data_IF_701142745141
#
_entry.id   IF_701142745141
#
_cell.length_a   1.000
_cell.length_b   1.000
_cell.length_c   1.000
_cell.angle_alpha   90.00
_cell.angle_beta   90.00
_cell.angle_gamma   90.00
#
_symmetry.space_group_name_H-M   'P 1'
#
loop_
_entity.id
_entity.type
_entity.pdbx_description
1 polymer ?
#
# COMPACT_ATOMS: atom_id res chain seq x y z
N UNK A 1 48.02 34.84 23.98
CA UNK A 1 47.18 33.57 24.42
C UNK A 1 47.20 32.32 22.93
N UNK A 2 46.83 32.30 22.00
CA UNK A 2 47.66 30.98 20.97
C UNK A 2 48.54 30.57 21.25
N UNK A 3 49.82 31.32 21.06
CA UNK A 3 51.04 30.75 21.11
C UNK A 3 50.91 29.66 23.17
N UNK A 4 50.42 30.18 23.61
CA UNK A 4 50.01 29.66 25.18
C UNK A 4 49.50 28.28 25.32
N UNK A 5 48.56 28.15 24.21
CA UNK A 5 47.56 27.38 23.91
C UNK A 5 48.42 26.11 23.31
N UNK A 6 49.18 26.47 22.18
CA UNK A 6 49.84 25.92 21.36
C UNK A 6 50.70 24.70 21.88
N UNK A 7 51.47 25.52 22.50
CA UNK A 7 52.57 25.08 23.90
C UNK A 7 51.82 24.14 24.97
N UNK A 8 51.11 24.45 25.49
CA UNK A 8 50.05 23.48 26.06
C UNK A 8 49.41 22.04 25.83
N UNK A 9 48.80 22.16 24.20
CA UNK A 9 48.91 20.88 23.45
C UNK A 9 50.41 20.13 23.57
N UNK A 10 51.45 20.57 23.15
CA UNK A 10 52.88 19.94 22.91
C UNK A 10 53.32 18.92 24.21
N UNK A 11 52.99 19.63 25.30
CA UNK A 11 53.23 19.38 26.46
C UNK A 11 51.92 18.04 27.07
N UNK A 12 51.10 18.11 26.64
CA UNK A 12 49.95 17.27 26.62
C UNK A 12 49.26 16.08 25.54
N UNK A 13 50.29 15.96 24.66
CA UNK A 13 49.80 15.35 23.36
C UNK A 13 49.09 13.98 23.79
N UNK A 14 48.93 13.29 24.59
CA UNK A 14 48.75 11.63 24.81
C UNK A 14 47.06 12.39 25.08
N UNK A 15 47.09 13.34 25.99
CA UNK A 15 45.59 13.66 26.53
C UNK A 15 44.61 14.46 25.60
N UNK A 16 45.55 15.54 24.69
CA UNK A 16 44.86 16.02 23.20
C UNK A 16 44.57 14.83 22.37
N UNK A 17 45.11 14.14 22.18
CA UNK A 17 45.23 12.83 21.54
C UNK A 17 44.03 12.38 21.31
N UNK A 18 43.94 11.82 22.77
CA UNK A 18 42.48 10.90 23.20
C UNK A 18 41.48 11.54 23.04
N UNK A 19 41.82 12.72 23.80
CA UNK A 19 40.15 14.08 23.17
C UNK A 19 39.75 13.88 22.14
N UNK A 20 40.76 14.57 21.01
CA UNK A 20 40.27 14.41 19.80
C UNK A 20 39.83 13.11 19.02
N UNK A 21 40.47 11.47 19.64
CA UNK A 21 39.76 10.42 18.94
C UNK A 21 38.19 10.32 19.79
N UNK A 22 38.61 10.64 21.19
CA UNK A 22 37.15 10.40 21.83
C UNK A 22 35.75 11.36 20.57
N UNK A 23 36.33 12.49 20.51
CA UNK A 23 35.30 13.89 19.77
C UNK A 23 34.67 13.03 18.17
N UNK A 24 36.22 12.78 17.40
CA UNK A 24 36.07 11.75 16.19
C UNK A 24 34.61 10.51 16.29
N UNK A 25 34.92 9.46 17.24
CA UNK A 25 34.33 8.80 17.24
C UNK A 25 32.76 9.61 17.87
N UNK A 26 32.41 10.14 19.00
CA UNK A 26 31.05 10.94 19.24
C UNK A 26 30.71 11.57 17.58
N UNK A 27 31.54 12.24 17.07
CA UNK A 27 30.78 12.56 15.87
C UNK A 27 30.68 11.53 14.63
N UNK A 28 31.05 10.49 14.26
CA UNK A 28 30.62 9.37 14.06
C UNK A 28 29.80 8.68 14.21
N UNK A 29 29.09 8.57 15.22
CA UNK A 29 28.19 8.27 16.11
C UNK A 29 26.99 9.11 15.66
N UNK A 30 27.22 10.34 15.45
CA UNK A 30 26.15 10.94 15.27
C UNK A 30 25.45 11.05 14.28
N UNK A 31 26.34 11.27 13.00
CA UNK A 31 26.57 11.11 11.30
C UNK A 31 25.64 9.64 11.18
N UNK A 32 26.29 8.59 11.79
CA UNK A 32 25.07 7.67 11.62
C UNK A 32 24.14 7.30 12.16
N UNK A 33 23.80 8.09 13.27
CA UNK A 33 22.07 7.87 13.66
C UNK A 33 21.34 8.86 12.70
N UNK A 34 21.89 10.11 12.25
CA UNK A 34 21.06 10.95 11.23
C UNK A 34 20.93 10.43 10.09
N UNK A 35 22.24 9.98 9.64
CA UNK A 35 22.10 9.28 8.33
C UNK A 35 21.31 7.69 7.94
N UNK A 36 20.77 7.21 9.70
CA UNK A 36 19.53 6.36 9.49
C UNK A 36 18.55 7.03 9.54
N UNK A 37 18.39 8.13 10.50
CA UNK A 37 17.19 8.95 10.18
C UNK A 37 16.67 9.28 9.29
N UNK A 38 17.91 9.74 8.41
CA UNK A 38 17.17 10.11 7.17
C UNK A 38 16.97 9.54 5.98
N UNK A 39 17.41 8.59 6.29
CA UNK A 39 17.42 6.97 5.03
C UNK A 39 15.77 6.60 5.30
N UNK A 40 15.80 6.27 6.53
CA UNK A 40 14.49 5.90 7.01
C UNK A 40 13.11 6.38 6.19
N UNK A 41 13.64 8.47 6.60
CA UNK A 41 12.01 9.32 6.46
C UNK A 41 12.26 9.01 4.52
N UNK A 42 13.37 9.31 3.75
CA UNK A 42 13.35 8.40 2.73
C UNK A 42 12.41 7.45 1.68
N UNK A 43 12.78 6.20 2.69
CA UNK A 43 12.35 5.68 2.53
C UNK A 43 10.56 5.31 2.36
N UNK A 44 10.34 6.01 4.19
CA UNK A 44 8.66 6.05 4.11
C UNK A 44 8.13 7.04 3.00
N UNK A 45 8.79 8.09 2.81
CA UNK A 45 8.22 9.02 1.89
C UNK A 45 7.73 8.14 0.39
N UNK A 46 8.98 7.42 0.03
CA UNK A 46 8.94 6.60 -1.22
C UNK A 46 7.84 5.53 -0.97
N UNK A 47 7.17 4.51 -0.15
CA UNK A 47 6.63 3.62 0.26
C UNK A 47 5.42 4.81 0.14
N UNK A 48 4.93 5.86 0.62
CA UNK A 48 3.85 6.86 0.38
C UNK A 48 3.53 6.77 -0.66
N UNK A 49 4.60 7.19 -1.71
CA UNK A 49 4.55 7.50 -3.12
C UNK A 49 3.97 6.63 -4.08
N UNK A 50 4.62 5.42 -3.66
CA UNK A 50 4.90 4.22 -4.57
C UNK A 50 3.37 3.15 -3.97
N UNK A 51 2.86 3.07 -2.71
CA UNK A 51 1.85 2.11 -2.36
C UNK A 51 0.80 2.71 -2.61
N UNK A 52 0.93 4.17 -2.77
CA UNK A 52 -0.61 5.14 -2.51
C UNK A 52 -1.48 4.34 -1.30
N UNK A 53 -2.60 5.34 -0.92
CA UNK A 53 -3.88 4.26 -0.42
C UNK A 53 -4.87 4.47 -1.18
N UNK A 54 -5.42 3.45 -1.49
CA UNK A 54 -6.82 3.45 -2.09
C UNK A 54 -7.80 3.02 -0.82
N UNK A 55 -8.88 3.90 -0.96
CA UNK A 55 -10.27 3.70 -0.05
C UNK A 55 -11.23 3.27 -1.12
N UNK A 56 -12.04 1.73 -0.79
CA UNK A 56 -12.64 1.04 -1.56
C UNK A 56 -14.26 1.94 -0.93
N UNK A 57 -15.40 2.13 -1.68
CA UNK A 57 -16.48 2.52 -1.65
C UNK A 57 -17.47 1.24 -2.31
N UNK A 58 -17.26 -0.08 -0.94
CA UNK A 58 -18.45 -0.89 -0.90
C UNK A 58 -19.46 -1.20 -0.61
N UNK A 59 -20.41 -2.49 -0.51
CA UNK A 59 -21.43 -2.31 0.32
C UNK A 59 -21.04 -3.13 1.80
N UNK A 60 -21.51 -2.84 2.90
CA UNK A 60 -21.04 -3.30 4.12
C UNK A 60 -21.39 -4.61 4.05
N UNK A 61 -21.05 -5.89 4.10
CA UNK A 61 -21.39 -7.03 4.54
C UNK A 61 -21.23 -7.22 5.89
N UNK A 62 -20.08 -6.92 6.61
CA UNK A 62 -20.62 -7.01 7.89
C UNK A 62 -21.98 -6.52 9.03
N UNK A 63 -22.53 -5.88 8.58
CA UNK A 63 -23.70 -5.14 9.07
C UNK A 63 -24.88 -5.76 8.19
N UNK A 64 -24.75 -6.21 7.15
CA UNK A 64 -25.83 -7.32 7.01
C UNK A 64 -25.63 -8.72 7.71
N UNK A 65 -24.55 -9.02 7.55
CA UNK A 65 -24.26 -10.56 8.27
C UNK A 65 -25.25 -9.83 9.67
N UNK A 66 -25.00 -9.17 10.68
CA UNK A 66 -25.15 -8.96 12.11
C UNK A 66 -26.62 -8.81 11.50
N UNK A 67 -27.17 -8.09 10.91
CA UNK A 67 -28.76 -8.01 11.07
C UNK A 67 -29.28 -9.29 10.60
N UNK A 68 -28.63 -9.87 9.55
CA UNK A 68 -29.30 -11.54 9.44
C UNK A 68 -29.61 -12.44 10.43
N UNK A 69 -28.08 -12.13 11.54
CA UNK A 69 -28.17 -13.17 13.41
C UNK A 69 -28.99 -12.33 13.82
N UNK A 70 -29.84 -10.93 13.41
CA UNK A 70 -30.95 -10.47 14.46
C UNK A 70 -32.22 -10.88 14.02
N UNK A 71 -32.10 -11.42 13.11
CA UNK A 71 -33.54 -11.84 12.21
C UNK A 71 -34.28 -10.96 11.69
N UNK A 72 -33.94 -9.78 11.53
CA UNK A 72 -34.47 -8.83 10.47
C UNK A 72 -33.99 -8.78 9.10
N UNK A 73 -35.18 -9.37 8.41
CA UNK A 73 -35.43 -9.20 6.84
C UNK A 73 -34.88 -7.95 6.20
N UNK A 74 -33.54 -8.90 5.83
CA UNK A 74 -32.41 -8.11 4.92
C UNK A 74 -33.29 -8.12 3.92
N UNK A 75 -33.83 -6.83 3.20
CA UNK A 75 -34.46 -7.03 2.25
C UNK A 75 -33.29 -7.65 1.27
N UNK A 76 -33.58 -8.55 -0.03
CA UNK A 76 -32.34 -9.34 -0.98
C UNK A 76 -32.16 -8.21 -2.02
N UNK A 77 -32.59 -7.13 -2.00
CA UNK A 77 -32.08 -6.06 -2.86
C UNK A 77 -30.52 -6.19 -2.21
N UNK A 78 -29.80 -6.93 -2.81
CA UNK A 78 -28.55 -6.17 -2.58
C UNK A 78 -27.57 -4.82 -3.17
N UNK A 79 -27.80 -4.11 -1.40
CA UNK A 79 -27.24 -2.33 -1.94
C UNK A 79 -26.33 -2.64 -2.64
N UNK A 80 -26.54 -2.26 -4.05
CA UNK A 80 -25.21 -2.31 -5.30
C UNK A 80 -24.87 -0.60 -5.18
N UNK A 81 -23.45 -0.41 -5.12
CA UNK A 81 -23.15 0.83 -4.95
C UNK A 81 -23.40 1.58 -6.24
N UNK A 82 -23.97 2.64 -6.45
CA UNK A 82 -24.01 3.26 -7.68
C UNK A 82 -23.12 4.15 -8.22
N UNK A 83 -23.27 4.73 -9.80
CA UNK A 83 -22.38 5.93 -9.79
C UNK A 83 -22.59 6.91 -9.68
N UNK A 84 -23.90 7.46 -9.24
CA UNK A 84 -24.44 8.47 -8.49
C UNK A 84 -23.91 9.31 -7.19
N UNK A 85 -23.85 7.69 -6.56
CA UNK A 85 -22.89 7.29 -5.07
C UNK A 85 -21.64 8.06 -5.03
N UNK A 86 -20.70 7.19 -6.23
CA UNK A 86 -18.96 6.84 -6.26
C UNK A 86 -18.77 8.35 -6.90
N UNK A 87 -19.35 9.41 -7.47
CA UNK A 87 -19.46 10.45 -8.30
C UNK A 87 -19.46 11.72 -6.86
N UNK A 88 -20.18 11.13 -6.09
CA UNK A 88 -20.21 12.27 -4.53
C UNK A 88 -18.94 12.43 -4.23
N UNK A 89 -17.82 11.64 -4.42
CA UNK A 89 -16.52 11.40 -3.72
C UNK A 89 -15.34 11.68 -4.63
N UNK A 90 -15.64 11.37 -5.92
CA UNK A 90 -14.58 11.64 -7.10
C UNK A 90 -13.57 13.21 -6.67
N UNK A 91 -14.25 14.12 -6.83
CA UNK A 91 -13.97 15.14 -6.77
C UNK A 91 -13.85 16.13 -5.39
N UNK A 92 -13.94 15.01 -4.13
CA UNK A 92 -13.17 15.33 -2.86
C UNK A 92 -11.32 16.03 -2.92
N UNK A 93 -11.27 16.65 -1.51
CA UNK A 93 -10.07 16.81 -1.58
C UNK A 93 -9.26 16.04 -1.07
N UNK A 94 -8.31 15.50 -1.24
CA UNK A 94 -7.20 14.57 -1.42
C UNK A 94 -7.38 13.31 -2.16
N UNK A 95 -7.98 13.20 -3.05
CA UNK A 95 -8.38 12.11 -4.13
C UNK A 95 -7.77 12.78 -5.33
N UNK A 96 -6.55 11.92 -5.90
CA UNK A 96 -5.57 11.82 -6.81
C UNK A 96 -6.43 11.33 -7.80
N UNK A 97 -7.15 10.15 -8.10
CA UNK A 97 -7.54 9.37 -8.95
C UNK A 97 -8.56 8.57 -8.74
N UNK A 98 -9.38 7.93 -9.44
CA UNK A 98 -10.59 7.09 -9.01
C UNK A 98 -11.03 5.56 -10.11
N UNK A 99 -11.24 4.99 -9.61
CA UNK A 99 -11.59 3.45 -10.51
C UNK A 99 -13.09 3.24 -9.99
N UNK A 100 -13.91 3.19 -11.21
CA UNK A 100 -15.70 2.45 -10.52
C UNK A 100 -15.19 0.76 -11.45
N UNK A 101 -15.54 -0.03 -11.03
CA UNK A 101 -15.50 -1.49 -10.62
C UNK A 101 -17.01 -2.45 -10.98
N UNK A 102 -17.06 -2.86 -11.90
CA UNK A 102 -18.43 -4.23 -12.35
C UNK A 102 -17.58 -5.08 -12.63
N UNK A 103 -17.50 -6.60 -11.50
CA UNK A 103 -17.70 -7.26 -11.62
C UNK A 103 -18.51 -8.44 -12.23
N UNK A 104 -18.98 -9.35 -13.27
CA UNK A 104 -19.67 -10.08 -13.81
C UNK A 104 -19.35 -11.06 -14.53
N UNK A 105 -19.90 -12.13 -14.94
CA UNK A 105 -19.66 -13.41 -15.30
C UNK A 105 -19.91 -13.19 -16.94
N UNK A 106 -18.81 -13.90 -18.21
CA UNK A 106 -19.50 -14.68 -19.50
C UNK A 106 -19.11 -15.57 -19.70
N UNK A 107 -20.25 -16.01 -20.75
CA UNK A 107 -19.40 -17.27 -21.36
C UNK A 107 -19.12 -16.91 -22.84
N UNK A 108 -18.76 -17.77 -23.80
CA UNK A 108 -18.15 -17.72 -25.11
C UNK A 108 -18.45 -18.95 -25.85
N UNK A 109 -18.65 -18.98 -27.14
CA UNK A 109 -18.67 -19.81 -28.06
C UNK A 109 -17.53 -20.34 -29.12
N UNK A 110 -16.56 -18.97 -28.55
CA UNK A 110 -15.65 -18.58 -29.80
C UNK A 110 -13.74 -18.86 -29.16
N UNK A 111 -13.96 -19.14 -28.05
CA UNK A 111 -13.04 -19.17 -26.57
C UNK A 111 -12.86 -20.36 -25.97
N UNK A 112 -12.42 -21.62 -25.57
CA UNK A 112 -12.18 -22.33 -24.46
C UNK A 112 -11.89 -21.47 -23.31
N UNK A 113 -12.44 -22.31 -22.22
CA UNK A 113 -11.40 -21.32 -20.92
C UNK A 113 -10.45 -22.34 -20.32
N UNK A 114 -9.58 -21.52 -20.04
CA UNK A 114 -8.21 -22.17 -19.11
C UNK A 114 -9.23 -23.40 -17.83
N UNK A 115 -8.81 -24.77 -18.36
CA UNK A 115 -8.50 -25.62 -17.25
C UNK A 115 -7.53 -25.84 -16.10
N UNK A 116 -8.05 -25.43 -14.38
CA UNK A 116 -6.88 -25.63 -13.59
C UNK A 116 -6.68 -27.08 -13.63
N UNK A 117 -5.25 -27.22 -13.84
CA UNK A 117 -4.74 -28.97 -13.58
C UNK A 117 -4.69 -29.18 -12.46
N UNK A 118 -5.02 -30.20 -11.84
CA UNK A 118 -4.94 -30.99 -10.39
C UNK A 118 -3.74 -30.96 -9.34
N UNK A 119 -3.13 -30.29 -10.12
CA UNK A 119 -1.66 -29.68 -8.81
C UNK A 119 -1.96 -28.41 -8.63
N UNK A 120 -2.33 -27.52 -9.42
CA UNK A 120 -2.67 -26.75 -9.07
C UNK A 120 -3.89 -26.30 -8.14
N UNK A 121 -5.36 -27.06 -8.37
CA UNK A 121 -6.18 -27.15 -7.44
C UNK A 121 -5.84 -27.80 -5.98
N UNK A 122 -4.81 -28.29 -6.14
CA UNK A 122 -4.06 -28.98 -4.74
C UNK A 122 -2.96 -27.93 -3.54
N UNK A 123 -3.05 -26.77 -4.19
CA UNK A 123 -2.61 -26.38 -3.75
C UNK A 123 -2.94 -25.41 -3.01
N UNK A 124 -4.53 -24.86 -3.51
CA UNK A 124 -5.12 -24.29 -2.50
C UNK A 124 -6.03 -24.74 -1.51
N UNK A 125 -5.78 -26.13 -1.51
CA UNK A 125 -6.34 -26.84 0.11
C UNK A 125 -5.35 -26.75 0.94
N UNK A 126 -4.14 -26.00 0.96
CA UNK A 126 -3.02 -25.67 2.08
C UNK A 126 -3.39 -25.35 3.69
N UNK A 127 -4.39 -24.91 3.34
CA UNK A 127 -5.07 -23.61 4.55
C UNK A 127 -5.76 -24.12 6.12
N UNK A 128 -5.90 -25.09 5.93
CA UNK A 128 -6.94 -25.89 7.28
C UNK A 128 -7.21 -27.22 7.11
N UNK A 129 -6.66 -27.67 7.41
CA UNK A 129 -6.39 -29.38 8.11
C UNK A 129 -7.22 -29.51 9.56
N UNK A 130 -8.34 -28.63 9.35
CA UNK A 130 -9.45 -29.01 10.59
C UNK A 130 -10.35 -30.04 10.03
N UNK A 131 -10.38 -31.36 10.84
CA UNK A 131 -11.14 -32.60 11.09
C UNK A 131 -12.40 -32.12 10.78
N UNK A 132 -13.26 -30.98 9.82
CA UNK A 132 -14.57 -30.67 10.06
C UNK A 132 -15.40 -31.81 8.72
N UNK A 133 -15.89 -32.73 9.39
CA UNK A 133 -16.88 -33.78 8.65
C UNK A 133 -17.56 -32.70 8.01
N UNK A 134 -17.85 -32.56 6.51
CA UNK A 134 -18.57 -32.13 5.72
C UNK A 134 -20.13 -32.32 5.91
N UNK A 135 -21.11 -31.32 6.64
CA UNK A 135 -22.30 -31.82 6.14
C UNK A 135 -22.96 -31.89 5.02
N UNK A 136 -23.59 -33.35 4.97
CA UNK A 136 -24.41 -33.70 3.50
C UNK A 136 -25.35 -32.05 2.87
N UNK A 137 -25.54 -31.45 3.63
CA UNK A 137 -26.13 -30.61 2.68
C UNK A 137 -25.72 -29.24 2.00
N UNK A 138 -24.65 -29.01 2.33
CA UNK A 138 -24.07 -27.79 1.52
C UNK A 138 -24.17 -27.64 0.51
N UNK A 139 -25.05 -28.34 -0.05
CA UNK A 139 -24.65 -27.97 -2.10
C UNK A 139 -25.47 -27.31 -2.61
N UNK A 140 -26.36 -26.76 -2.01
CA UNK A 140 -27.25 -25.94 -2.47
C UNK A 140 -27.72 -24.38 -2.37
N UNK A 141 -26.72 -23.83 -2.41
CA UNK A 141 -26.45 -22.37 -2.21
C UNK A 141 -25.61 -21.11 -2.79
N UNK A 142 -24.82 -21.94 -3.76
CA UNK A 142 -23.93 -21.23 -4.15
C UNK A 142 -24.08 -21.45 -5.96
N UNK A 143 -24.97 -20.29 -6.62
CA UNK A 143 -25.87 -20.19 -7.69
C UNK A 143 -24.98 -21.04 -8.55
N UNK A 144 -25.07 -21.41 -9.71
CA UNK A 144 -24.43 -22.77 -10.62
C UNK A 144 -24.45 -21.36 -11.47
N UNK A 145 -24.73 -19.95 -11.57
CA UNK A 145 -25.02 -19.22 -12.80
C UNK A 145 -23.99 -18.70 -12.80
N UNK A 146 -22.74 -18.79 -12.71
CA UNK A 146 -21.00 -17.94 -12.86
C UNK A 146 -20.85 -18.59 -14.26
N UNK A 147 -20.54 -17.47 -15.16
CA UNK A 147 -20.07 -17.89 -16.28
C UNK A 147 -18.40 -18.40 -15.99
N UNK A 148 -18.40 -18.76 -17.77
CA UNK A 148 -16.66 -19.96 -18.06
C UNK A 148 -15.67 -18.38 -17.48
N UNK A 149 -16.54 -17.40 -17.82
CA UNK A 149 -15.14 -16.21 -17.59
C UNK A 149 -15.24 -15.39 -16.77
N UNK A 150 -14.49 -14.79 -16.06
CA UNK A 150 -15.27 -13.62 -15.21
C UNK A 150 -14.23 -11.83 -15.79
N UNK A 151 -15.32 -11.19 -15.68
CA UNK A 151 -15.35 -9.48 -16.68
C UNK A 151 -15.16 -8.64 -15.13
N UNK A 152 -13.79 -8.14 -15.54
CA UNK A 152 -13.66 -7.35 -14.76
C UNK A 152 -13.15 -6.02 -14.90
N UNK A 153 -14.51 -5.05 -15.04
CA UNK A 153 -14.60 -4.14 -16.15
C UNK A 153 -14.84 -2.86 -15.23
N UNK A 154 -13.63 -1.83 -15.63
CA UNK A 154 -13.17 -0.63 -14.99
C UNK A 154 -12.76 0.37 -15.84
N UNK A 155 -12.99 1.51 -15.38
CA UNK A 155 -12.59 2.74 -15.83
C UNK A 155 -11.11 3.08 -15.83
N UNK A 156 -10.10 2.71 -15.62
CA UNK A 156 -9.04 2.46 -16.00
C UNK A 156 -8.47 1.19 -15.57
N UNK A 157 -7.18 1.03 -15.85
CA UNK A 157 -6.36 0.10 -15.52
C UNK A 157 -5.21 0.22 -14.74
N UNK A 158 -4.90 1.30 -14.90
CA UNK A 158 -3.49 2.09 -14.58
C UNK A 158 -2.99 1.47 -12.96
N UNK A 159 -4.29 2.22 -12.26
CA UNK A 159 -4.10 1.82 -10.62
C UNK A 159 -4.59 0.62 -10.15
N UNK A 160 -5.22 -0.82 -11.18
CA UNK A 160 -5.54 -1.77 -10.38
C UNK A 160 -4.01 -2.82 -9.65
N UNK A 161 -4.72 -2.83 -8.49
CA UNK A 161 -3.74 -3.71 -7.21
C UNK A 161 -3.16 -4.62 -8.33
N UNK A 162 -3.59 -5.28 -8.60
CA UNK A 162 -3.24 -6.65 -9.97
C UNK A 162 -2.19 -6.15 -10.89
N UNK A 163 -1.97 -5.09 -11.51
CA UNK A 163 -0.85 -4.58 -11.86
C UNK A 163 0.53 -3.45 -11.38
N UNK A 164 -0.73 -2.61 -10.41
CA UNK A 164 0.23 -1.22 -9.64
C UNK A 164 1.22 -2.18 -8.27
N UNK A 165 0.43 -3.47 -8.30
CA UNK A 165 1.53 -4.44 -6.96
C UNK A 165 2.21 -5.56 -7.90
N UNK A 166 2.51 -5.72 -8.99
CA UNK A 166 2.70 -6.62 -9.57
C UNK A 166 2.82 -8.02 -9.46
N UNK A 167 1.39 -8.30 -9.45
CA UNK A 167 0.76 -9.47 -8.91
C UNK A 167 0.98 -9.86 -10.78
N UNK A 168 0.19 -8.86 -11.77
CA UNK A 168 0.28 -9.47 -13.36
C UNK A 168 1.11 -8.05 -13.75
N UNK A 169 1.78 -8.81 -14.97
CA UNK A 169 2.57 -7.82 -16.11
C UNK A 169 1.61 -7.96 -17.49
N UNK A 170 1.51 -6.67 -18.17
CA UNK A 170 1.28 -6.48 -19.24
C UNK A 170 2.72 -7.12 -20.51
N UNK A 171 2.27 -7.60 -21.29
CA UNK A 171 3.16 -8.89 -21.95
C UNK A 171 3.43 -8.35 -23.32
N UNK A 172 2.33 -8.12 -24.13
CA UNK A 172 2.06 -7.34 -25.34
C UNK A 172 0.83 -6.27 -24.98
N UNK A 173 0.90 -5.22 -26.34
CA UNK A 173 -0.29 -4.49 -26.55
C UNK A 173 -0.10 -3.69 -25.41
N UNK A 174 -1.23 -2.99 -24.92
CA UNK A 174 -1.58 -1.83 -23.88
C UNK A 174 -2.58 -2.28 -22.85
N UNK A 175 -3.14 -1.79 -21.63
CA UNK A 175 -4.21 -1.83 -20.81
C UNK A 175 -4.75 -0.98 -21.18
N UNK A 176 -5.91 -0.65 -21.05
CA UNK A 176 -7.17 0.08 -20.55
C UNK A 176 -6.85 1.34 -19.97
N UNK A 177 -7.62 1.76 -20.62
CA UNK A 177 -7.19 3.49 -20.25
C UNK A 177 -8.30 4.31 -20.06
N UNK A 178 -8.54 5.63 -19.41
CA UNK A 178 -10.26 6.40 -19.44
C UNK A 178 -10.33 6.63 -20.92
N UNK A 179 -9.44 6.80 -21.73
CA UNK A 179 -9.77 6.85 -23.11
C UNK A 179 -10.59 5.75 -23.81
N UNK A 180 -10.39 5.01 -23.19
CA UNK A 180 -11.11 3.31 -23.96
C UNK A 180 -12.90 3.32 -23.79
N UNK A 181 -13.34 4.47 -22.84
CA UNK A 181 -14.91 4.19 -22.60
C UNK A 181 -15.93 4.47 -23.74
N UNK A 182 -16.33 3.46 -23.51
CA UNK A 182 -17.58 2.56 -24.62
C UNK A 182 -16.96 2.49 -25.59
N UNK A 183 -15.53 2.13 -25.94
CA UNK A 183 -15.08 0.84 -26.71
C UNK A 183 -15.19 -0.36 -26.05
N UNK A 184 -15.22 -1.13 -27.77
CA UNK A 184 -14.84 -2.66 -27.48
C UNK A 184 -13.90 -3.36 -26.99
N UNK A 185 -13.15 -2.55 -26.49
CA UNK A 185 -11.49 -3.04 -26.36
C UNK A 185 -11.57 -4.01 -24.81
N UNK A 186 -10.60 -5.44 -24.89
CA UNK A 186 -10.52 -6.31 -23.57
C UNK A 186 -8.67 -6.82 -23.95
N UNK A 187 -8.34 -6.38 -22.65
CA UNK A 187 -7.47 -7.22 -22.12
C UNK A 187 -7.35 -8.81 -21.41
N UNK A 188 -6.91 -9.80 -22.11
CA UNK A 188 -7.14 -11.17 -21.54
C UNK A 188 -5.57 -11.43 -20.86
N UNK A 189 -5.43 -12.49 -20.67
CA UNK A 189 -4.13 -13.46 -19.57
C UNK A 189 -3.69 -14.45 -20.63
N UNK A 190 -2.33 -14.51 -20.56
CA UNK A 190 -1.52 -15.00 -21.97
C UNK A 190 -1.82 -16.25 -22.16
N UNK A 191 -2.23 -17.17 -20.98
CA UNK A 191 -2.35 -18.75 -21.16
C UNK A 191 -3.95 -18.84 -21.89
N UNK A 192 -4.72 -17.69 -21.60
CA UNK A 192 -5.73 -17.92 -22.18
C UNK A 192 -5.67 -17.50 -23.78
N UNK A 193 -4.98 -16.98 -23.83
CA UNK A 193 -4.42 -16.28 -25.26
C UNK A 193 -3.78 -17.45 -26.32
N UNK A 194 -3.14 -18.01 -25.27
CA UNK A 194 -2.10 -19.29 -25.86
C UNK A 194 -2.89 -20.35 -26.70
N UNK A 195 -3.82 -20.41 -25.48
CA UNK A 195 -4.90 -21.94 -25.85
C UNK A 195 -5.65 -21.93 -26.82
N UNK A 196 -6.19 -20.47 -27.01
CA UNK A 196 -6.89 -20.49 -28.24
C UNK A 196 -6.37 -19.92 -29.42
N UNK A 197 -5.02 -20.04 -29.30
CA UNK A 197 -4.44 -18.86 -30.80
C UNK A 197 -4.71 -17.66 -30.63
N UNK A 198 -4.92 -16.71 -29.85
CA UNK A 198 -5.51 -15.11 -30.15
C UNK A 198 -4.05 -14.42 -30.15
N UNK A 199 -4.08 -13.50 -30.80
CA UNK A 199 -2.70 -12.32 -30.60
C UNK A 199 -3.86 -10.75 -30.23
N UNK A 200 -3.02 -9.87 -30.45
CA UNK A 200 -3.40 -8.28 -30.09
C UNK A 200 -3.85 -7.84 -31.01
N UNK A 201 -5.33 -7.45 -31.33
CA UNK A 201 -5.94 -7.12 -32.31
C UNK A 201 -7.32 -8.33 -32.83
N UNK A 202 -6.84 -9.23 -32.23
CA UNK A 202 -7.76 -10.51 -32.47
C UNK A 202 -9.22 -10.24 -32.03
N UNK A 203 -10.56 -10.48 -32.44
CA UNK A 203 -11.99 -10.15 -31.65
C UNK A 203 -12.19 -11.79 -31.05
N UNK A 204 -12.78 -11.38 -29.88
CA UNK A 204 -13.24 -12.66 -29.21
C UNK A 204 -15.14 -12.08 -29.08
N UNK A 205 -15.74 -13.31 -28.99
CA UNK A 205 -17.08 -13.08 -28.54
C UNK A 205 -17.66 -13.53 -27.21
N UNK A 206 -17.88 -12.70 -26.57
CA UNK A 206 -18.34 -12.72 -24.84
C UNK A 206 -20.16 -12.86 -24.91
N UNK A 207 -20.82 -14.06 -24.35
CA UNK A 207 -22.34 -13.99 -23.89
C UNK A 207 -22.76 -13.97 -22.96
N UNK A 208 -23.34 -13.34 -22.23
CA UNK A 208 -24.32 -13.20 -20.78
C UNK A 208 -25.64 -13.19 -21.16
N UNK A 209 -26.11 -13.76 -20.22
CA UNK A 209 -27.66 -13.54 -19.67
C UNK A 209 -28.25 -12.80 -18.82
N UNK A 210 -28.81 -11.75 -19.77
CA UNK A 210 -28.99 -10.97 -18.75
C UNK A 210 -30.85 -10.48 -18.15
N UNK A 211 -31.76 -10.94 -17.78
CA UNK A 211 -33.02 -10.69 -17.50
C UNK A 211 -33.54 -11.64 -18.33
N UNK A 212 -33.15 -12.55 -18.90
CA UNK A 212 -33.61 -14.19 -19.05
C UNK A 212 -33.20 -13.68 -20.91
N UNK A 213 -32.57 -12.99 -21.26
CA UNK A 213 -32.28 -12.72 -22.49
C UNK A 213 -31.06 -12.91 -23.06
N UNK A 214 -30.29 -13.30 -23.73
CA UNK A 214 -28.87 -13.65 -23.77
C UNK A 214 -28.40 -12.53 -24.91
N UNK A 215 -27.42 -12.01 -24.40
CA UNK A 215 -26.59 -10.84 -25.17
C UNK A 215 -25.19 -11.35 -25.38
N UNK A 216 -24.74 -11.02 -26.76
CA UNK A 216 -24.10 -11.39 -27.49
C UNK A 216 -23.22 -10.39 -27.78
N UNK A 217 -21.69 -9.91 -27.23
CA UNK A 217 -20.66 -8.67 -27.49
C UNK A 217 -19.21 -9.33 -28.20
N UNK A 218 -19.07 -8.42 -28.78
CA UNK A 218 -17.69 -8.73 -30.03
C UNK A 218 -16.27 -7.75 -29.26
N UNK A 219 -15.74 -8.22 -29.00
CA UNK A 219 -14.33 -7.24 -27.93
C UNK A 219 -12.97 -7.40 -28.68
N UNK A 220 -12.45 -6.71 -28.87
CA UNK A 220 -10.87 -6.60 -29.84
C UNK A 220 -9.75 -6.69 -28.69
N UNK A 221 -9.09 -7.65 -28.70
CA UNK A 221 -7.74 -7.49 -27.55
C UNK A 221 -6.92 -6.41 -28.26
N UNK A 222 -6.56 -5.63 -27.21
CA UNK A 222 -5.82 -4.76 -27.16
C UNK A 222 -4.35 -4.50 -26.29
N UNK A 223 -4.56 -5.91 -25.59
CA UNK A 223 -3.43 -6.40 -24.71
C UNK A 223 -3.36 -7.96 -23.74
N UNK A 224 -2.32 -8.19 -23.99
CA UNK A 224 -2.18 -9.51 -23.11
C UNK A 224 -1.19 -9.52 -22.10
N UNK A 225 -1.68 -9.97 -21.11
CA UNK A 225 -1.02 -10.14 -19.69
C UNK A 225 -0.63 -11.16 -19.03
N UNK A 226 0.22 -11.39 -18.23
CA UNK A 226 0.34 -12.69 -17.53
C UNK A 226 0.83 -12.23 -16.08
N UNK A 227 0.03 -13.44 -14.95
CA UNK A 227 -0.25 -13.30 -13.72
C UNK A 227 0.89 -14.14 -13.36
N UNK A 228 1.35 -13.21 -12.33
CA UNK A 228 2.84 -13.74 -11.69
C UNK A 228 2.80 -14.08 -10.56
N UNK A 229 1.84 -14.18 -9.95
CA UNK A 229 1.83 -14.92 -8.45
C UNK A 229 0.94 -15.96 -8.49
N UNK A 230 0.96 -17.48 -8.61
CA UNK A 230 0.17 -18.38 -8.90
C UNK A 230 0.19 -18.88 -7.72
N UNK A 231 0.52 -18.64 -6.47
CA UNK A 231 -0.59 -18.64 -5.00
C UNK A 231 -1.81 -17.94 -4.92
N UNK A 232 -2.57 -17.30 -5.90
CA UNK A 232 -4.05 -16.63 -6.18
C UNK A 232 -4.62 -17.54 -6.60
N UNK A 233 -4.08 -18.91 -7.08
CA UNK A 233 -5.33 -19.47 -7.86
C UNK A 233 -6.04 -20.46 -7.26
N UNK A 234 -7.33 -20.00 -7.18
CA UNK A 234 -8.25 -20.82 -6.51
C UNK A 234 -8.41 -21.06 -5.22
N UNK A 235 -8.84 -20.30 -4.43
CA UNK A 235 -9.91 -20.46 -3.33
C UNK A 235 -11.27 -21.13 -3.48
N UNK A 236 -11.96 -21.78 -2.77
CA UNK A 236 -13.39 -21.97 -2.99
C UNK A 236 -13.82 -20.84 -3.06
N UNK A 237 -14.49 -20.75 -4.24
CA UNK A 237 -15.65 -19.79 -4.82
C UNK A 237 -14.29 -18.08 -5.14
N UNK A 238 -13.58 -18.43 -5.62
CA UNK A 238 -12.93 -17.26 -6.26
C UNK A 238 -12.80 -18.07 -7.92
N UNK A 239 -13.20 -17.14 -8.54
CA UNK A 239 -12.89 -17.08 -10.37
C UNK A 239 -11.18 -17.78 -10.42
N UNK A 240 -11.11 -18.41 -11.94
CA UNK A 240 -9.69 -18.91 -12.04
C UNK A 240 -9.21 -17.20 -12.96
N UNK A 241 -8.25 -17.07 -12.40
CA UNK A 241 -7.71 -15.81 -12.25
C UNK A 241 -7.02 -15.73 -14.25
N UNK A 242 -6.65 -16.73 -14.92
CA UNK A 242 -6.23 -16.91 -16.19
C UNK A 242 -7.60 -16.89 -17.25
N UNK A 243 -9.07 -17.14 -16.45
CA UNK A 243 -10.09 -16.11 -17.04
C UNK A 243 -10.96 -15.25 -16.89
N UNK A 244 -9.79 -14.26 -16.36
CA UNK A 244 -10.43 -13.07 -16.24
C UNK A 244 -9.74 -12.12 -17.15
N UNK A 245 -10.99 -11.21 -17.69
CA UNK A 245 -11.39 -10.66 -19.45
C UNK A 245 -11.73 -9.21 -18.48
N UNK A 246 -10.73 -8.41 -19.01
CA UNK A 246 -10.24 -6.54 -18.26
C UNK A 246 -11.10 -6.02 -19.58
N UNK A 247 -11.90 -5.22 -19.23
CA UNK A 247 -13.30 -4.46 -20.45
C UNK A 247 -13.15 -3.40 -19.61
N UNK A 248 -13.51 -1.69 -20.38
CA UNK A 248 -14.34 -0.75 -20.06
C UNK A 248 -15.61 -0.62 -19.15
N UNK A 249 -15.73 -0.17 -18.43
CA UNK A 249 -16.87 0.01 -17.84
C UNK A 249 -18.23 -0.25 -18.30
N UNK A 250 -18.60 0.38 -19.53
CA UNK A 250 -19.68 0.31 -20.66
C UNK A 250 -20.22 -1.61 -20.03
N UNK A 251 -19.02 -2.18 -20.82
CA UNK A 251 -19.41 -3.88 -21.23
C UNK A 251 -19.89 -4.68 -19.88
N UNK A 252 -19.11 -3.96 -18.81
CA UNK A 252 -19.48 -4.58 -17.25
C UNK A 252 -20.90 -4.06 -16.99
N UNK A 253 -21.55 -2.90 -17.47
CA UNK A 253 -22.81 -2.56 -17.08
C UNK A 253 -23.78 -3.41 -18.40
N UNK A 254 -23.57 -3.43 -19.70
CA UNK A 254 -24.47 -4.45 -20.59
C UNK A 254 -24.78 -5.65 -20.09
N UNK A 255 -23.25 -6.11 -19.73
CA UNK A 255 -23.46 -7.35 -18.97
C UNK A 255 -24.06 -7.50 -17.40
N UNK A 256 -23.87 -7.22 -16.80
CA UNK A 256 -24.80 -6.93 -15.47
C UNK A 256 -26.00 -6.38 -15.53
N UNK A 257 -26.37 -6.13 -17.12
CA UNK A 257 -27.89 -5.66 -16.93
C UNK A 257 -28.55 -4.27 -15.94
N UNK A 258 -26.96 -3.35 -15.87
CA UNK A 258 -27.81 -2.26 -14.70
C UNK A 258 -26.57 -1.49 -15.40
N UNK A 259 -27.03 0.05 -15.27
CA UNK A 259 -26.42 1.62 -16.27
C UNK A 259 -26.09 2.20 -15.30
N UNK A 260 -26.23 1.46 -13.99
CA UNK A 260 -26.11 2.49 -12.83
C UNK A 260 -25.37 1.69 -11.64
N UNK A 261 -25.22 0.39 -11.42
CA UNK A 261 -24.51 -0.18 -10.26
C UNK A 261 -23.63 -0.35 -10.59
N UNK A 262 -22.35 -0.91 -9.63
CA UNK A 262 -21.09 -1.14 -9.40
C UNK A 262 -20.44 -2.12 -8.61
N UNK A 263 -20.05 -2.95 -8.46
CA UNK A 263 -19.46 -3.70 -7.45
C UNK A 263 -18.61 -2.66 -6.67
N UNK A 264 -17.87 -2.07 -7.10
CA UNK A 264 -17.00 -0.79 -6.08
C UNK A 264 -16.67 -0.06 -6.66
N UNK A 265 -16.46 1.24 -6.11
CA UNK A 265 -15.74 2.53 -6.51
C UNK A 265 -14.56 2.55 -5.45
N UNK A 266 -13.17 2.61 -6.11
CA UNK A 266 -11.77 2.92 -5.48
C UNK A 266 -11.51 4.40 -5.93
N UNK A 267 -11.08 4.93 -5.02
CA UNK A 267 -10.28 6.67 -4.76
C UNK A 267 -8.89 6.03 -4.67
N UNK A 268 -7.92 6.59 -4.96
CA UNK A 268 -6.71 6.66 -4.80
C UNK A 268 -6.01 8.05 -4.59
N UNK A 269 -5.72 7.93 -2.87
CA UNK A 269 -5.39 9.30 -2.43
C UNK A 269 -4.01 9.62 -2.55
N UNK A 270 -3.53 11.20 -2.43
CA UNK A 270 -2.63 11.71 -3.01
C UNK A 270 -1.12 10.96 -1.70
N UNK A 271 -1.49 11.53 -0.09
CA UNK A 271 -1.07 10.87 0.48
C UNK A 271 -1.38 9.64 1.47
N UNK A 272 -1.25 8.83 1.65
CA UNK A 272 -1.99 7.40 2.56
C UNK A 272 -2.19 8.73 4.36
N UNK A 273 -1.71 9.52 4.52
CA UNK A 273 -1.90 9.90 5.67
C UNK A 273 -2.95 11.15 5.74
N UNK A 274 -3.54 11.05 4.74
CA UNK A 274 -5.17 11.48 4.88
C UNK A 274 -5.66 10.59 4.44
N UNK A 275 -6.11 9.60 4.82
CA UNK A 275 -7.05 8.46 4.68
C UNK A 275 -8.22 8.56 5.68
N UNK A 276 -7.54 9.13 6.93
CA UNK A 276 -8.75 9.42 8.06
C UNK A 276 -9.39 10.76 7.50
N UNK A 277 -9.00 11.94 7.53
CA UNK A 277 -9.34 12.64 6.87
C UNK A 277 -10.08 12.65 5.59
N UNK A 278 -9.64 12.20 4.61
CA UNK A 278 -10.43 11.56 3.36
C UNK A 278 -12.48 10.79 4.13
N UNK A 279 -11.74 10.01 4.96
CA UNK A 279 -13.36 9.50 5.14
C UNK A 279 -14.29 10.21 6.34
N UNK A 280 -13.60 11.24 7.00
CA UNK A 280 -14.38 12.24 7.64
C UNK A 280 -15.01 12.92 6.50
N UNK A 281 -14.20 13.90 5.82
CA UNK A 281 -14.80 14.67 4.84
C UNK A 281 -15.69 13.86 3.47
N UNK A 282 -15.65 12.59 3.78
CA UNK A 282 -16.71 11.70 2.56
C UNK A 282 -18.32 11.84 3.22
N UNK A 283 -17.92 10.96 4.94
CA UNK A 283 -19.08 11.34 5.72
C UNK A 283 -19.88 12.30 5.99
N UNK A 284 -18.96 13.93 5.55
CA UNK A 284 -19.83 15.04 6.20
C UNK A 284 -20.18 15.79 4.58
N UNK A 285 -19.41 15.03 3.09
CA UNK A 285 -19.87 16.01 2.56
C UNK A 285 -20.76 15.33 0.96
N UNK A 286 -20.93 13.89 1.61
CA UNK A 286 -21.82 12.65 0.86
C UNK A 286 -23.06 12.09 1.42
N UNK A 287 -23.87 11.97 0.78
CA UNK A 287 -25.37 11.75 1.03
C UNK A 287 -25.63 10.05 1.27
N UNK A 288 -24.29 9.29 1.30
CA UNK A 288 -23.92 7.97 1.39
C UNK A 288 -24.29 7.55 2.53
N UNK A 289 -25.21 6.46 2.89
CA UNK A 289 -25.53 6.13 4.05
C UNK A 289 -24.34 4.74 4.60
N UNK A 290 -23.54 5.50 5.45
CA UNK A 290 -22.47 4.63 6.01
C UNK A 290 -22.78 3.26 6.91
N UNK A 291 -24.11 2.99 7.01
CA UNK A 291 -24.57 2.12 7.73
C UNK A 291 -24.73 0.60 6.91
N UNK A 292 -25.07 1.01 5.55
CA UNK A 292 -25.11 0.08 4.83
C UNK A 292 -24.02 -0.17 4.06
N UNK A 293 -23.28 0.99 3.74
CA UNK A 293 -22.15 0.95 2.70
C UNK A 293 -21.02 0.87 3.72
N UNK A 294 -19.72 0.62 3.24
CA UNK A 294 -18.73 0.96 3.70
C UNK A 294 -17.25 1.94 3.22
N UNK A 295 -16.81 2.53 3.25
CA UNK A 295 -15.30 2.94 2.47
C UNK A 295 -14.05 2.18 3.58
N UNK A 296 -13.72 1.21 2.75
CA UNK A 296 -12.67 0.31 3.63
C UNK A 296 -11.03 0.71 2.69
N UNK A 297 -10.48 1.14 3.59
CA UNK A 297 -8.71 1.47 3.30
C UNK A 297 -8.13 0.25 2.89
N UNK A 298 -7.45 -0.27 1.81
CA UNK A 298 -6.01 -1.35 1.77
C UNK A 298 -5.56 -0.92 1.93
N UNK A 299 -5.23 -0.23 3.22
CA UNK A 299 -3.63 -0.01 3.87
C UNK A 299 -2.77 -0.86 4.42
N UNK A 300 -3.34 -2.29 4.55
CA UNK A 300 -2.50 -3.20 5.24
C UNK A 300 -0.69 -3.10 4.78
N UNK A 301 -0.61 -2.97 3.32
CA UNK A 301 0.60 -3.31 2.90
C UNK A 301 1.67 -1.87 3.78
N UNK A 302 0.80 -0.79 3.00
CA UNK A 302 1.59 -0.03 3.56
C UNK A 302 1.67 0.11 5.48
N UNK A 303 0.75 -0.14 5.88
CA UNK A 303 1.26 -0.41 7.34
C UNK A 303 1.58 -1.25 8.32
N UNK A 304 2.19 -2.06 7.32
CA UNK A 304 3.13 -3.12 7.53
C UNK A 304 4.68 -3.03 7.24
N UNK A 305 4.82 -1.93 6.39
CA UNK A 305 6.09 -1.47 6.23
C UNK A 305 6.38 -0.19 6.31
N UNK A 306 5.29 0.66 6.84
CA UNK A 306 5.45 2.00 7.49
C UNK A 306 6.23 1.85 9.01
N UNK A 307 5.42 0.72 9.77
CA UNK A 307 5.87 0.09 11.22
C UNK A 307 7.05 0.63 11.27
N UNK A 308 7.64 -0.66 10.57
CA UNK A 308 8.85 -1.06 10.46
C UNK A 308 9.96 -0.09 10.77
N UNK A 309 9.75 1.09 9.61
CA UNK A 309 10.62 2.22 9.32
C UNK A 309 10.22 3.18 10.59
N UNK A 310 9.14 2.89 10.86
CA UNK A 310 9.14 3.79 12.36
C UNK A 310 9.90 3.63 13.70
N UNK A 311 9.59 2.23 13.48
CA UNK A 311 10.73 1.79 14.72
C UNK A 311 11.85 2.15 14.16
N UNK A 312 12.46 1.70 12.93
CA UNK A 312 14.16 1.95 12.85
C UNK A 312 14.09 3.23 13.31
N UNK A 313 13.56 4.45 12.86
CA UNK A 313 13.32 6.07 12.94
C UNK A 313 13.11 5.84 14.70
N UNK A 314 12.10 5.73 14.91
CA UNK A 314 12.36 5.95 16.49
C UNK A 314 13.49 5.37 17.42
N UNK A 315 13.79 4.33 17.18
CA UNK A 315 15.29 3.62 17.69
C UNK A 315 16.68 4.34 16.82
N UNK A 316 16.56 5.07 16.22
CA UNK A 316 17.66 6.00 15.36
C UNK A 316 17.92 7.47 16.76
N UNK A 317 16.34 7.67 16.74
CA UNK A 317 16.28 9.06 17.62
C UNK A 317 16.49 8.76 19.49
N UNK A 318 15.75 7.85 19.52
CA UNK A 318 16.75 7.14 21.26
C UNK A 318 18.20 7.00 21.06
N UNK A 319 18.83 6.68 20.03
CA UNK A 319 20.11 6.54 19.83
C UNK A 319 21.13 7.60 19.76
N UNK A 320 20.37 8.70 18.98
CA UNK A 320 21.13 9.79 19.04
C UNK A 320 21.27 10.68 20.57
N UNK A 321 19.99 10.53 20.87
CA UNK A 321 19.69 11.22 22.42
C UNK A 321 20.87 10.50 23.29
N UNK A 322 21.25 9.20 23.50
CA UNK A 322 22.30 8.39 23.95
C UNK A 322 23.36 8.74 23.76
N UNK A 323 23.69 8.94 22.41
CA UNK A 323 25.25 9.17 22.32
C UNK A 323 25.33 10.75 22.57
N UNK A 324 24.58 11.49 22.22
CA UNK A 324 24.64 13.25 22.39
C UNK A 324 24.62 13.49 23.94
N UNK A 325 23.66 12.73 25.08
CA UNK A 325 24.02 12.56 26.55
C UNK A 325 24.97 12.10 26.91
N UNK A 326 25.64 10.99 26.30
CA UNK A 326 26.76 9.89 26.69
C UNK A 326 28.00 10.95 26.35
N UNK A 327 27.96 11.40 24.98
CA UNK A 327 29.09 12.52 24.66
C UNK A 327 29.46 13.70 25.34
N UNK A 328 28.07 14.19 25.60
CA UNK A 328 28.13 15.53 26.31
C UNK A 328 29.04 15.33 28.00
N UNK A 329 28.81 14.03 28.76
CA UNK A 329 28.87 13.63 30.31
C UNK A 329 30.94 13.42 30.22
N UNK A 330 30.93 12.55 29.04
CA UNK A 330 32.50 12.66 28.80
C UNK A 330 32.81 13.69 28.60
N UNK A 331 32.92 14.41 27.56
CA UNK A 331 33.30 15.75 27.55
C UNK A 331 33.60 16.63 28.64
N UNK A 332 32.31 16.62 29.52
CA UNK A 332 32.12 17.35 30.40
C UNK A 332 33.61 17.04 31.90
N UNK A 333 33.24 15.15 32.19
CA UNK A 333 34.58 14.78 33.04
C UNK A 333 35.71 15.39 32.19
N UNK A 334 36.31 15.28 31.34
CA UNK A 334 37.00 15.66 30.95
C UNK A 334 37.63 16.85 30.94
N UNK A 335 36.58 17.69 30.84
CA UNK A 335 36.96 19.74 31.06
C UNK A 335 37.41 19.45 32.52
N UNK A 336 36.62 18.57 33.62
CA UNK A 336 36.89 18.74 35.26
C UNK A 336 38.12 18.08 35.38
N UNK A 337 38.37 17.05 35.03
CA UNK A 337 39.56 16.54 35.25
C UNK A 337 41.20 17.76 34.34
N UNK A 338 40.87 18.15 33.98
CA UNK A 338 41.39 18.55 32.78
C UNK A 338 41.66 20.46 33.90
N UNK A 339 41.01 20.79 34.13
CA UNK A 339 40.49 22.19 35.52
C UNK A 339 41.48 21.49 36.72
N UNK A 340 40.99 20.32 37.31
CA UNK A 340 41.93 19.57 38.52
C UNK A 340 43.59 19.47 38.31
N UNK A 341 43.47 19.11 36.90
CA UNK A 341 45.13 19.22 36.92
C UNK A 341 45.80 20.39 37.15
N UNK A 342 45.26 21.39 36.66
CA UNK A 342 46.11 23.00 36.76
C UNK A 342 45.32 23.79 37.86
N UNK A 343 44.69 23.27 39.06
CA UNK A 343 44.13 23.80 40.37
C UNK A 343 45.46 24.63 40.60
N UNK A 344 46.93 24.21 40.69
CA UNK A 344 47.89 24.97 42.03
C UNK A 344 48.12 25.94 40.81
N UNK A 345 47.93 26.12 38.91
CA UNK A 345 48.45 27.35 38.37
C UNK A 345 47.25 28.49 38.30
N UNK A 346 46.16 27.89 38.63
CA UNK A 346 44.95 29.35 38.84
C UNK A 346 44.83 29.35 39.92
N UNK A 347 45.29 28.91 41.16
CA UNK A 347 45.75 29.63 42.63
C UNK A 347 46.79 30.59 42.34
N UNK A 348 47.77 30.31 41.48
CA UNK A 348 48.98 31.27 41.30
C UNK A 348 48.35 32.63 40.92
N UNK A 349 47.97 32.46 39.71
CA UNK A 349 46.76 33.67 39.00
C UNK A 349 45.75 34.42 39.95
N UNK A 350 45.52 33.97 40.67
CA UNK A 350 44.45 34.43 41.70
C UNK A 350 44.97 35.54 42.64
N UNK A 351 46.05 34.69 43.26
CA UNK A 351 47.15 35.25 44.13
C UNK A 351 47.92 36.26 43.63
N UNK A 352 48.07 36.79 41.98
CA UNK A 352 48.85 37.50 41.32
C UNK A 352 47.57 38.82 40.90
N UNK A 353 46.62 38.26 41.74
CA UNK A 353 45.64 39.52 41.23
C UNK A 353 45.13 39.36 39.89
N UNK A 354 45.13 38.71 39.29
CA UNK A 354 44.03 38.30 37.58
C UNK A 354 42.80 38.18 38.02
N UNK A 355 41.67 38.91 37.05
CA UNK A 355 40.45 38.90 36.70
C UNK A 355 39.95 37.90 37.03
N UNK A 356 39.30 36.81 37.54
CA UNK A 356 38.50 35.35 37.30
C UNK A 356 37.92 35.42 35.47
N UNK A 357 37.58 36.30 34.90
CA UNK A 357 37.21 36.13 33.58
C UNK A 357 38.33 36.11 32.61
N UNK A 358 39.44 36.26 33.07
CA UNK A 358 40.54 36.17 32.07
C UNK A 358 41.02 34.78 32.26
N UNK A 359 41.34 34.41 33.80
CA UNK A 359 41.58 33.03 33.89
C UNK A 359 40.52 32.04 33.21
N UNK A 360 39.48 32.21 33.13
CA UNK A 360 38.22 31.43 32.73
C UNK A 360 38.82 31.81 31.04
N UNK A 361 38.60 32.60 30.39
CA UNK A 361 39.30 33.08 28.91
C UNK A 361 40.67 32.24 28.34
N UNK A 362 41.26 32.04 29.50
CA UNK A 362 42.86 31.90 29.36
C UNK A 362 42.60 30.04 29.40
N UNK A 363 41.60 29.31 29.93
CA UNK A 363 41.86 27.76 30.26
C UNK A 363 40.44 27.52 29.09
N UNK A 364 39.63 27.99 28.64
CA UNK A 364 38.95 27.28 27.17
C UNK A 364 39.48 27.78 26.09
#
# INVERSE_FOLDING_TARGET
>A
MLKNAFLSIRKNIGKTILLFVIMIVIANLIIAGLSIQSASKKSMDQIRSTLGSDVTLTTNMKNMMNQREKGQAVDEVRASVTIAMADQLKDLQYVKSYNYNISTSADSDTIDPVELTADEENQSEGGMQGNMQKPDNFQEGFDSNQGEFSISANTTMEYIDTFSEEKSTLIEGRLLSANDAGTNNCVIETTLASDNDLDVGDTITLTATVNDETISHDLTIVGIYEVNDSQQIGGPGQSNPFNTIYTDLSIGQLFSGSDSNLTSAVYYLDDPENLEAFQELAKEKSDIDFETYSLDANDRLYQQNINSLENTQSFATIFLIVVIGAGSAILCLILILTIRNRYYEIGVFLSLGQSKIKIILQQL
#
